data_IF_000074815318
#
_entry.id   IF_000074815318
#
_cell.length_a   1.000
_cell.length_b   1.000
_cell.length_c   1.000
_cell.angle_alpha   90.00
_cell.angle_beta   90.00
_cell.angle_gamma   90.00
#
_symmetry.space_group_name_H-M   'P 1'
#
loop_
_entity.id
_entity.type
_entity.pdbx_description
1 polymer ?
#
# COMPACT_ATOMS: atom_id res chain seq x y z
N UNK A 1 -12.52 6.17 7.00
CA UNK A 1 -11.30 6.69 5.60
C UNK A 1 -10.06 5.75 5.94
N UNK A 2 -9.22 5.45 4.91
CA UNK A 2 -8.09 4.84 4.76
C UNK A 2 -7.66 5.41 3.73
N UNK A 3 -6.11 5.64 3.95
CA UNK A 3 -4.99 5.98 3.14
C UNK A 3 -3.77 5.23 2.85
N UNK A 4 -3.91 4.56 1.49
CA UNK A 4 -2.71 3.64 1.79
C UNK A 4 -2.13 3.85 0.34
N UNK A 5 -0.69 4.08 0.11
CA UNK A 5 0.08 4.61 -0.77
C UNK A 5 0.47 2.95 -1.40
N UNK A 6 0.32 3.38 -2.72
CA UNK A 6 0.46 2.43 -3.80
C UNK A 6 1.82 2.22 -4.29
N UNK A 7 2.84 2.22 -3.51
CA UNK A 7 4.69 2.66 -4.08
C UNK A 7 5.18 1.57 -4.60
N UNK A 8 4.98 0.29 -4.89
CA UNK A 8 5.59 -0.83 -5.40
C UNK A 8 5.69 -0.29 -7.18
N UNK A 9 5.30 0.08 -7.63
CA UNK A 9 6.19 0.69 -9.07
C UNK A 9 7.13 1.69 -8.30
N UNK A 10 8.65 1.49 -7.82
CA UNK A 10 9.86 2.28 -7.58
C UNK A 10 10.33 2.93 -8.55
N UNK A 11 10.04 2.98 -10.27
CA UNK A 11 10.84 4.07 -11.28
C UNK A 11 9.58 4.83 -11.42
N UNK A 12 8.25 5.30 -11.08
CA UNK A 12 7.27 5.80 -11.01
C UNK A 12 6.69 6.30 -9.62
N UNK A 13 6.97 5.95 -8.67
CA UNK A 13 6.41 6.61 -6.68
C UNK A 13 8.16 6.73 -6.95
N UNK A 14 7.84 8.23 -5.75
CA UNK A 14 8.55 9.08 -5.14
C UNK A 14 7.98 9.71 -3.86
N UNK A 15 8.71 9.65 -3.27
CA UNK A 15 8.23 10.44 -1.58
C UNK A 15 7.46 11.72 -1.63
N UNK A 16 8.31 12.42 -2.48
CA UNK A 16 7.53 13.50 -2.68
C UNK A 16 5.98 13.55 -3.26
N UNK A 17 5.96 12.71 -4.19
CA UNK A 17 4.56 12.62 -4.77
C UNK A 17 2.99 12.05 -3.65
N UNK A 18 3.80 11.44 -2.64
CA UNK A 18 3.13 11.04 -1.32
C UNK A 18 2.66 12.15 -0.82
N UNK A 19 3.65 12.85 -0.36
CA UNK A 19 3.62 14.15 0.92
C UNK A 19 2.85 15.40 -0.15
N UNK A 20 2.75 15.57 -1.66
CA UNK A 20 1.95 16.25 -2.28
C UNK A 20 0.59 16.33 -2.04
N UNK A 21 0.00 14.34 -2.65
CA UNK A 21 -1.39 14.05 -1.83
C UNK A 21 -1.94 14.04 -0.57
N UNK A 22 -1.15 13.87 -0.03
CA UNK A 22 -1.43 13.50 1.55
C UNK A 22 -1.74 15.52 2.07
N UNK A 23 -1.00 16.50 1.64
CA UNK A 23 -1.35 17.91 1.75
C UNK A 23 -2.17 18.61 1.09
N UNK A 24 -2.36 18.20 -0.67
CA UNK A 24 -3.56 18.00 -1.11
C UNK A 24 -4.97 17.77 -0.58
N UNK A 25 -5.13 17.05 0.18
CA UNK A 25 -6.25 16.12 0.75
C UNK A 25 -6.44 16.72 1.98
N UNK A 26 -5.42 17.31 3.22
CA UNK A 26 -5.55 18.02 4.10
C UNK A 26 -6.13 19.74 3.66
N UNK A 27 -5.66 20.56 2.46
CA UNK A 27 -6.07 21.55 2.11
C UNK A 27 -7.43 21.43 1.72
N UNK A 28 -7.95 20.14 0.72
CA UNK A 28 -9.84 20.52 0.75
C UNK A 28 -10.08 19.71 2.20
N UNK A 29 -9.30 19.53 3.73
CA UNK A 29 -10.13 19.66 4.64
C UNK A 29 -10.71 18.04 4.24
N UNK A 30 -10.20 16.82 4.30
CA UNK A 30 -10.37 15.72 3.77
C UNK A 30 -9.26 14.72 5.25
N UNK A 31 -9.85 14.40 5.71
CA UNK A 31 -9.48 13.50 6.68
C UNK A 31 -9.43 12.29 6.28
N UNK A 32 -8.62 10.80 7.24
CA UNK A 32 -8.13 9.80 7.28
C UNK A 32 -8.17 9.29 8.46
N UNK A 33 -8.56 7.83 8.68
CA UNK A 33 -9.12 7.32 10.23
C UNK A 33 -7.60 6.96 10.42
N UNK A 34 -7.32 6.07 9.10
CA UNK A 34 -6.34 5.05 9.30
C UNK A 34 -5.61 5.42 8.24
N UNK A 35 -4.30 5.27 7.57
CA UNK A 35 -3.58 5.51 7.22
C UNK A 35 -1.82 6.14 7.88
N UNK A 36 -1.44 6.45 6.10
CA UNK A 36 0.14 7.31 6.31
C UNK A 36 -0.04 8.33 7.66
N UNK A 37 0.60 8.91 7.96
CA UNK A 37 1.01 9.65 9.15
C UNK A 37 0.11 9.41 10.37
N UNK A 38 -0.47 8.87 10.73
CA UNK A 38 -2.02 8.65 11.64
C UNK A 38 -2.12 7.07 12.33
N UNK A 39 -0.88 6.47 11.33
CA UNK A 39 -1.11 4.54 11.58
C UNK A 39 -2.56 3.97 11.77
N UNK A 40 -2.87 2.90 12.36
CA UNK A 40 -4.28 2.34 12.15
C UNK A 40 -3.57 0.63 12.77
N UNK A 41 -4.75 -0.04 13.02
CA UNK A 41 -4.51 -1.27 13.07
C UNK A 41 -4.42 -2.25 12.27
N UNK A 42 -5.03 -1.90 10.27
CA UNK A 42 -4.76 -2.68 9.12
C UNK A 42 -2.83 -2.30 8.60
N UNK A 43 -2.13 -1.29 9.63
CA UNK A 43 -0.90 -1.15 8.83
C UNK A 43 -0.34 -2.28 8.48
N UNK A 44 0.90 -2.39 8.01
CA UNK A 44 1.59 -1.13 7.67
C UNK A 44 0.92 -0.71 6.03
N UNK A 45 0.91 1.03 6.08
CA UNK A 45 0.26 1.76 4.59
C UNK A 45 1.03 1.91 3.98
N UNK A 46 2.23 1.97 3.68
CA UNK A 46 2.90 1.23 2.12
C UNK A 46 2.68 0.12 1.57
N UNK A 47 2.64 0.14 0.67
CA UNK A 47 2.87 -1.26 0.14
C UNK A 47 4.23 -2.17 -0.11
N UNK A 48 5.24 -1.25 -0.58
CA UNK A 48 6.66 -1.76 -0.23
C UNK A 48 6.97 -2.29 0.68
N UNK A 49 6.10 -1.92 2.07
CA UNK A 49 6.17 -2.72 3.31
C UNK A 49 6.45 -3.86 3.81
N UNK A 50 4.74 -4.07 2.81
CA UNK A 50 4.14 -5.55 2.73
C UNK A 50 4.36 -6.64 2.04
N UNK A 51 5.30 -6.37 1.74
CA UNK A 51 6.12 -7.83 0.65
C UNK A 51 6.09 -8.92 1.62
N UNK A 52 6.07 -9.38 2.46
CA UNK A 52 6.17 -10.40 3.21
C UNK A 52 4.41 -10.91 3.35
N UNK A 53 3.35 -9.89 3.30
CA UNK A 53 1.88 -10.74 3.20
C UNK A 53 1.83 -10.64 1.77
N UNK A 54 1.98 -10.30 1.16
CA UNK A 54 1.95 -10.80 -0.12
C UNK A 54 2.53 -11.71 -0.81
N UNK A 55 4.30 -12.18 -0.31
CA UNK A 55 4.83 -13.18 -0.27
C UNK A 55 3.69 -14.34 0.05
N UNK A 56 3.08 -14.55 1.14
CA UNK A 56 2.27 -15.38 1.80
C UNK A 56 1.29 -16.10 1.02
N UNK A 57 0.13 -15.04 0.93
CA UNK A 57 -0.88 -15.16 -0.17
C UNK A 57 -0.81 -15.72 -1.48
N UNK A 58 1.00 -15.25 -2.28
CA UNK A 58 1.47 -15.57 -3.45
C UNK A 58 1.16 -17.47 -3.18
N UNK A 59 2.40 -17.76 -2.20
CA UNK A 59 2.54 -18.87 -2.02
C UNK A 59 1.20 -20.20 -1.44
N UNK A 60 0.29 -19.29 -0.87
CA UNK A 60 -1.35 -20.34 -0.88
C UNK A 60 -1.99 -20.29 -1.85
N UNK A 61 -1.90 -19.00 -2.73
CA UNK A 61 -2.30 -19.53 -4.37
C UNK A 61 -2.16 -20.37 -4.96
N UNK A 62 -0.78 -20.37 -4.68
CA UNK A 62 0.35 -21.79 -5.85
C UNK A 62 -0.38 -22.80 -5.19
N UNK A 63 -0.24 -23.00 -3.87
CA UNK A 63 -0.42 -23.97 -3.31
C UNK A 63 -2.01 -24.73 -3.49
N UNK A 64 -3.01 -23.62 -3.53
CA UNK A 64 -3.68 -24.69 -3.87
C UNK A 64 -4.59 -24.35 -5.64
N UNK A 65 -3.28 -24.46 -6.04
CA UNK A 65 -3.69 -24.24 -7.73
C UNK A 65 -4.59 -23.58 -8.09
N UNK A 66 -4.95 -22.19 -7.40
CA UNK A 66 -5.43 -21.02 -7.70
C UNK A 66 -4.71 -20.53 -8.94
N UNK A 67 -3.38 -20.39 -9.02
CA UNK A 67 -2.40 -19.73 -9.39
C UNK A 67 -1.22 -20.27 -9.78
N UNK A 68 -0.42 -20.16 -10.90
CA UNK A 68 0.49 -21.36 -11.83
C UNK A 68 1.77 -20.34 -11.95
N UNK A 69 3.26 -20.33 -12.20
CA UNK A 69 4.15 -19.33 -12.62
C UNK A 69 3.87 -19.91 -14.15
N UNK A 70 4.34 -17.97 -14.58
CA UNK A 70 4.29 -17.94 -16.19
C UNK A 70 5.31 -17.61 -16.90
N UNK A 71 6.44 -18.31 -18.04
CA UNK A 71 7.36 -18.17 -18.14
C UNK A 71 7.16 -17.34 -19.29
#
# INVERSE_FOLDING_TARGET
MVIRSEDTDLERSRREYEDEILESLKWLGISWNEGLQVGGEAGPYRQTERLDIYAEYTARLLETGQAYYCF
#
